data_IF_024706252114
#
_entry.id   IF_024706252114
#
_cell.length_a   1.000
_cell.length_b   1.000
_cell.length_c   1.000
_cell.angle_alpha   90.00
_cell.angle_beta   90.00
_cell.angle_gamma   90.00
#
_symmetry.space_group_name_H-M   'P 1'
#
loop_
_entity.id
_entity.type
_entity.pdbx_description
1 polymer ?
#
# COMPACT_ATOMS: atom_id res chain seq x y z
N UNK A 1 -45.65 18.81 36.18
CA UNK A 1 -44.80 18.97 35.43
C UNK A 1 -43.34 18.52 36.12
N UNK A 2 -42.64 18.19 35.12
CA UNK A 2 -41.48 16.92 35.87
C UNK A 2 -40.48 18.02 35.65
N UNK A 3 -39.74 18.52 37.30
CA UNK A 3 -39.01 19.85 37.30
C UNK A 3 -37.61 18.81 36.93
N UNK A 4 -36.86 18.93 36.10
CA UNK A 4 -35.73 18.64 35.86
C UNK A 4 -34.91 19.57 36.38
N UNK A 5 -34.03 18.76 37.21
CA UNK A 5 -32.93 19.31 37.97
C UNK A 5 -31.87 20.14 37.51
N UNK A 6 -31.37 20.79 37.39
CA UNK A 6 -29.97 21.01 36.57
C UNK A 6 -28.79 20.27 36.93
N UNK A 7 -28.72 19.68 37.85
CA UNK A 7 -27.82 17.94 37.80
C UNK A 7 -28.55 17.10 37.01
N UNK A 8 -29.96 16.67 36.77
CA UNK A 8 -30.01 15.82 35.78
C UNK A 8 -29.39 15.70 34.40
N UNK A 9 -29.68 17.16 33.75
CA UNK A 9 -29.06 17.95 32.36
C UNK A 9 -27.62 17.73 32.36
N UNK A 10 -27.02 18.31 33.18
CA UNK A 10 -25.41 18.39 33.70
C UNK A 10 -24.75 16.75 33.46
N UNK A 11 -25.95 15.40 34.33
CA UNK A 11 -25.56 13.79 33.95
C UNK A 11 -25.57 13.81 32.74
N UNK A 12 -26.50 14.21 31.64
CA UNK A 12 -26.94 14.05 30.65
C UNK A 12 -25.85 14.33 29.65
N UNK A 13 -25.34 15.83 29.70
CA UNK A 13 -23.98 16.36 28.76
C UNK A 13 -23.45 15.63 29.17
N UNK A 14 -22.75 14.53 30.64
CA UNK A 14 -21.43 14.21 30.56
C UNK A 14 -21.57 12.76 30.14
N UNK A 15 -23.04 12.27 30.25
CA UNK A 15 -23.02 11.25 29.41
C UNK A 15 -23.06 11.03 28.07
N UNK A 16 -23.21 11.96 27.34
CA UNK A 16 -23.13 12.25 26.00
C UNK A 16 -21.86 12.96 25.11
N UNK A 17 -20.57 12.73 26.26
CA UNK A 17 -19.54 12.59 26.04
C UNK A 17 -18.92 11.08 24.98
N UNK A 18 -19.63 10.79 24.67
CA UNK A 18 -19.26 10.10 23.62
C UNK A 18 -18.20 10.44 22.46
N UNK A 19 -17.05 10.17 23.07
CA UNK A 19 -16.19 10.65 21.62
C UNK A 19 -15.97 9.99 20.64
N UNK A 20 -16.15 10.24 19.51
CA UNK A 20 -16.42 9.71 17.74
C UNK A 20 -14.92 9.52 18.13
N UNK A 21 -14.51 7.43 18.31
CA UNK A 21 -13.26 7.19 17.98
C UNK A 21 -12.92 7.41 16.57
N UNK A 22 -12.45 7.78 16.34
CA UNK A 22 -11.50 8.10 14.86
C UNK A 22 -11.50 6.69 14.46
N UNK A 23 -12.02 6.70 12.89
CA UNK A 23 -12.42 5.28 12.37
C UNK A 23 -10.68 5.14 12.16
N UNK A 24 -10.11 4.35 12.71
CA UNK A 24 -8.62 4.75 12.47
C UNK A 24 -7.45 3.45 11.23
N UNK A 25 -8.40 2.45 11.37
CA UNK A 25 -7.82 0.93 10.38
C UNK A 25 -7.74 2.07 9.27
N UNK A 26 -9.05 2.97 8.58
CA UNK A 26 -8.98 2.93 7.26
C UNK A 26 -8.24 3.54 6.42
N UNK A 27 -7.38 4.37 7.29
CA UNK A 27 -6.94 5.56 7.13
C UNK A 27 -5.17 5.60 6.09
N UNK A 28 -4.38 4.77 6.31
CA UNK A 28 -3.20 4.35 5.45
C UNK A 28 -3.97 3.71 4.01
N UNK A 29 -4.81 2.95 4.47
CA UNK A 29 -5.35 2.37 3.08
C UNK A 29 -5.73 3.25 2.08
N UNK A 30 -6.59 4.22 2.48
CA UNK A 30 -7.16 4.81 1.41
C UNK A 30 -6.15 5.95 0.77
N UNK A 31 -5.08 6.42 1.83
CA UNK A 31 -3.86 6.95 1.12
C UNK A 31 -3.09 6.38 0.28
N UNK A 32 -2.73 4.87 0.12
CA UNK A 32 -2.33 4.03 -0.61
C UNK A 32 -3.57 4.27 -2.05
N UNK A 33 -4.71 3.41 -2.20
CA UNK A 33 -5.59 3.55 -2.94
C UNK A 33 -5.58 4.84 -3.98
N UNK A 34 -5.21 5.96 -2.92
CA UNK A 34 -5.23 7.19 -3.68
C UNK A 34 -3.74 7.35 -4.43
N UNK A 35 -2.79 7.08 -4.04
CA UNK A 35 -1.57 7.20 -4.41
C UNK A 35 -1.36 6.41 -5.52
N UNK A 36 -2.02 5.24 -5.64
CA UNK A 36 -1.85 3.90 -6.90
C UNK A 36 -3.12 4.24 -8.16
N UNK A 37 -3.85 5.09 -7.49
CA UNK A 37 -4.80 5.71 -8.48
C UNK A 37 -4.26 6.90 -8.87
N UNK A 38 -3.51 7.61 -8.53
CA UNK A 38 -3.07 8.93 -9.40
C UNK A 38 -1.68 8.06 -10.36
N UNK A 39 -0.97 7.24 -10.12
CA UNK A 39 -0.35 6.69 -10.74
C UNK A 39 -0.65 6.34 -11.97
N UNK A 40 -1.81 4.71 -11.68
CA UNK A 40 -1.83 3.54 -12.72
C UNK A 40 -3.19 3.94 -13.34
N UNK A 41 -4.15 5.00 -12.86
CA UNK A 41 -5.17 4.94 -13.40
C UNK A 41 -5.94 3.84 -13.22
N UNK A 42 -5.69 3.05 -11.65
CA UNK A 42 -6.77 1.81 -11.23
C UNK A 42 -6.71 2.04 -10.04
N UNK A 43 -7.76 1.48 -9.88
CA UNK A 43 -7.99 1.13 -8.26
C UNK A 43 -6.68 0.35 -7.29
N UNK A 44 -6.09 0.94 -5.95
CA UNK A 44 -5.29 0.22 -5.43
C UNK A 44 -6.12 -1.53 -4.87
N UNK A 45 -7.00 -1.54 -4.95
CA UNK A 45 -8.08 -2.58 -4.52
C UNK A 45 -7.98 -3.67 -5.59
N UNK A 46 -7.73 -3.47 -6.96
CA UNK A 46 -7.25 -4.09 -8.03
C UNK A 46 -6.23 -5.04 -7.61
N UNK A 47 -4.79 -4.31 -6.90
CA UNK A 47 -3.50 -5.39 -6.69
C UNK A 47 -3.66 -5.50 -5.13
N UNK A 48 -4.81 -5.59 -4.92
CA UNK A 48 -4.89 -6.74 -3.27
C UNK A 48 -5.52 -8.08 -3.63
N UNK A 49 -4.60 -8.90 -2.97
CA UNK A 49 -4.48 -10.36 -3.18
C UNK A 49 -3.89 -10.36 -4.65
N UNK A 50 -3.36 -10.16 -4.91
CA UNK A 50 -2.07 -9.91 -6.27
C UNK A 50 -1.28 -10.71 -5.88
N UNK A 51 -1.15 -12.23 -6.83
CA UNK A 51 -0.07 -13.18 -6.63
C UNK A 51 0.42 -13.44 -4.94
N UNK A 52 1.69 -13.33 -4.54
CA UNK A 52 2.33 -13.74 -3.27
C UNK A 52 3.03 -12.68 -2.89
N UNK A 53 2.92 -11.63 -3.08
CA UNK A 53 3.31 -10.24 -2.23
C UNK A 53 1.96 -9.65 -2.33
N UNK A 54 1.13 -8.90 -2.90
CA UNK A 54 0.48 -8.31 -2.90
C UNK A 54 -0.82 -8.44 -1.90
N UNK A 55 -1.14 -7.69 -0.76
CA UNK A 55 -2.45 -7.47 -0.09
C UNK A 55 -1.79 -7.83 1.55
N UNK A 56 -2.55 -8.74 2.22
CA UNK A 56 -2.18 -8.93 3.25
C UNK A 56 -1.35 -10.06 3.91
N UNK A 57 0.16 -9.71 3.87
CA UNK A 57 1.54 -10.97 4.55
C UNK A 57 1.82 -10.77 3.01
N UNK A 58 3.05 -11.94 3.05
CA UNK A 58 3.85 -12.26 1.57
C UNK A 58 4.49 -12.82 2.07
N UNK A 59 4.82 -13.99 0.72
CA UNK A 59 6.19 -15.03 1.12
C UNK A 59 6.42 -15.66 -0.35
N UNK A 60 7.75 -16.23 -0.10
CA UNK A 60 8.16 -16.93 -1.70
C UNK A 60 8.18 -16.20 -2.41
N UNK A 61 8.48 -16.55 -3.42
CA UNK A 61 9.01 -16.47 -5.18
C UNK A 61 7.66 -15.33 -5.22
N UNK A 62 8.00 -13.55 -6.04
CA UNK A 62 6.88 -13.58 -6.87
C UNK A 62 6.61 -13.48 -8.03
N UNK A 63 5.35 -13.40 -8.31
CA UNK A 63 5.20 -14.49 -9.31
C UNK A 63 4.93 -13.50 -11.17
N UNK A 64 5.54 -12.69 -10.81
CA UNK A 64 5.87 -11.19 -11.90
C UNK A 64 6.36 -10.55 -11.28
N UNK A 65 6.99 -8.91 -12.01
CA UNK A 65 7.19 -7.76 -11.84
C UNK A 65 6.41 -7.01 -11.24
N UNK A 66 4.46 -6.95 -11.07
CA UNK A 66 3.42 -6.45 -10.17
C UNK A 66 3.75 -6.91 -8.70
N UNK A 67 4.13 -7.75 -8.81
CA UNK A 67 4.36 -9.10 -7.63
C UNK A 67 5.68 -8.59 -6.66
N UNK A 68 6.33 -8.61 -7.86
CA UNK A 68 7.67 -8.10 -7.17
C UNK A 68 7.36 -6.90 -6.64
N UNK A 69 7.15 -5.38 -7.31
CA UNK A 69 6.69 -3.98 -6.57
C UNK A 69 5.91 -4.33 -4.86
N UNK A 70 5.44 -4.89 -5.21
CA UNK A 70 4.47 -5.53 -3.88
C UNK A 70 5.44 -6.18 -2.72
N UNK A 71 6.23 -7.09 -3.12
CA UNK A 71 7.35 -6.97 -2.73
C UNK A 71 8.62 -6.51 -1.63
N UNK A 72 8.38 -5.50 -3.18
CA UNK A 72 9.54 -4.34 -2.18
C UNK A 72 8.61 -3.13 -1.08
N UNK A 73 7.74 -3.53 -1.52
CA UNK A 73 6.91 -2.01 -0.31
C UNK A 73 6.46 -2.85 1.05
N UNK A 74 6.18 -4.24 1.06
CA UNK A 74 6.20 -4.74 2.20
C UNK A 74 7.24 -5.14 2.92
N UNK A 75 8.62 -4.76 2.51
CA UNK A 75 9.82 -5.04 2.60
C UNK A 75 10.13 -3.43 3.01
N UNK A 76 9.81 -2.55 2.67
CA UNK A 76 9.66 -1.28 3.20
C UNK A 76 8.73 -0.75 4.24
N UNK A 77 7.68 -1.24 4.50
CA UNK A 77 6.67 -1.02 5.67
C UNK A 77 7.07 -1.97 6.73
N UNK A 78 7.84 -3.07 6.38
CA UNK A 78 8.45 -3.59 7.45
C UNK A 78 9.55 -2.94 8.32
N UNK A 79 10.43 -1.77 7.81
CA UNK A 79 11.27 -1.57 8.13
C UNK A 79 10.82 -0.26 8.61
N UNK A 80 10.15 0.38 8.34
CA UNK A 80 9.39 1.47 8.88
C UNK A 80 8.50 1.17 10.08
N UNK A 81 7.80 0.08 10.29
CA UNK A 81 7.39 -0.58 11.34
C UNK A 81 8.48 -1.28 12.23
N UNK A 82 9.64 -1.56 12.11
CA UNK A 82 10.98 -1.87 13.21
C UNK A 82 11.34 -0.03 13.54
N UNK A 83 11.08 0.73 13.15
CA UNK A 83 11.39 2.30 13.24
C UNK A 83 10.63 2.44 14.61
N UNK A 84 9.83 1.98 14.80
CA UNK A 84 8.12 2.30 15.82
C UNK A 84 7.31 3.22 15.03
N UNK A 85 7.09 3.77 13.84
CA UNK A 85 5.94 4.29 13.11
C UNK A 85 4.87 3.90 12.92
N UNK A 86 4.44 3.00 13.65
CA UNK A 86 3.38 2.23 13.48
C UNK A 86 1.91 2.49 12.12
N UNK A 87 2.36 1.54 11.38
CA UNK A 87 2.17 1.41 10.19
C UNK A 87 0.54 1.64 10.05
N UNK A 88 0.06 1.02 10.71
CA UNK A 88 -1.60 1.12 11.01
C UNK A 88 -2.64 2.13 11.17
N UNK A 89 -2.01 3.03 12.18
CA UNK A 89 -1.81 3.92 13.08
C UNK A 89 -1.51 5.56 12.32
N UNK A 90 -0.68 5.83 11.17
CA UNK A 90 -0.12 7.23 11.12
C UNK A 90 -0.76 6.87 9.78
N UNK A 91 -1.58 8.35 9.89
CA UNK A 91 -1.97 8.81 8.13
C UNK A 91 -0.71 9.63 7.73
N UNK A 92 -0.43 9.99 6.61
CA UNK A 92 0.74 11.04 6.13
C UNK A 92 -0.12 12.05 4.91
N UNK A 93 0.67 13.23 5.02
CA UNK A 93 0.20 13.85 4.18
C UNK A 93 0.86 14.45 2.61
N UNK A 94 0.35 14.87 1.68
CA UNK A 94 0.84 14.86 0.06
C UNK A 94 0.35 15.73 -0.61
N UNK A 95 0.85 16.02 -1.78
CA UNK A 95 0.53 16.84 -2.88
C UNK A 95 0.07 15.94 -4.15
N UNK A 96 -0.83 16.36 -5.19
CA UNK A 96 -0.84 15.01 -6.31
C UNK A 96 -0.88 15.80 -7.33
N UNK A 97 -0.41 15.64 -8.70
CA UNK A 97 -0.08 16.31 -9.31
C UNK A 97 -0.01 15.38 -10.86
N UNK A 98 -1.28 15.80 -12.07
CA UNK A 98 -0.82 14.87 -13.12
C UNK A 98 -1.39 13.75 -13.39
N UNK A 99 -2.57 13.15 -12.26
CA UNK A 99 -2.88 12.10 -11.77
C UNK A 99 -4.32 11.68 -13.61
N UNK A 100 -4.66 13.28 -13.65
CA UNK A 100 -5.45 12.74 -14.75
C UNK A 100 -5.05 13.31 -16.31
N UNK A 101 -3.95 13.06 -16.64
CA UNK A 101 -2.58 13.40 -17.59
C UNK A 101 -1.97 12.11 -17.89
N UNK A 102 -1.81 10.74 -16.97
CA UNK A 102 -1.17 9.78 -17.21
C UNK A 102 0.20 10.16 -16.69
N UNK A 103 0.84 11.41 -15.75
CA UNK A 103 1.94 11.17 -15.99
C UNK A 103 1.59 11.83 -14.16
N UNK A 104 1.16 10.77 -13.75
CA UNK A 104 0.54 10.99 -12.18
C UNK A 104 2.03 10.84 -11.61
N UNK A 105 1.91 11.95 -10.36
CA UNK A 105 2.78 12.04 -9.32
C UNK A 105 2.43 12.32 -7.95
N UNK A 106 3.06 11.84 -6.67
CA UNK A 106 3.15 12.07 -5.32
C UNK A 106 4.56 12.58 -5.26
N UNK A 107 3.97 14.23 -4.26
CA UNK A 107 4.92 14.69 -3.79
C UNK A 107 4.73 14.65 -1.86
N UNK A 108 5.62 13.58 -1.43
CA UNK A 108 5.47 13.95 -0.04
C UNK A 108 6.07 14.55 1.14
N UNK A 109 5.34 14.94 2.20
CA UNK A 109 5.49 16.15 2.92
C UNK A 109 6.01 15.44 4.06
N UNK A 110 7.17 16.24 4.87
CA UNK A 110 8.02 15.79 5.72
C UNK A 110 9.29 16.05 5.27
N UNK A 111 10.01 15.21 6.69
CA UNK A 111 11.43 14.96 6.02
C UNK A 111 11.96 13.90 6.96
N UNK A 112 13.21 13.15 6.61
CA UNK A 112 13.66 12.32 7.30
C UNK A 112 15.13 13.09 8.74
N UNK A 113 14.74 14.35 8.64
CA UNK A 113 15.66 14.99 9.59
C UNK A 113 14.70 15.56 10.61
N UNK A 114 13.11 15.54 10.31
CA UNK A 114 12.32 15.97 11.63
C UNK A 114 11.87 14.68 12.12
N UNK A 115 11.68 14.43 13.23
CA UNK A 115 11.24 13.32 14.06
C UNK A 115 9.46 13.32 14.08
N UNK A 116 8.96 14.98 14.21
CA UNK A 116 7.50 14.33 14.18
C UNK A 116 6.96 14.65 12.43
N UNK A 117 7.68 14.50 11.58
CA UNK A 117 6.93 14.08 9.94
C UNK A 117 7.91 12.29 9.51
N UNK A 118 8.52 12.48 10.33
CA UNK A 118 9.25 11.44 9.70
C UNK A 118 8.68 10.16 9.36
N UNK A 119 7.65 9.75 10.40
CA UNK A 119 7.11 8.31 10.12
C UNK A 119 6.11 8.60 9.03
N UNK A 120 5.36 9.71 8.80
CA UNK A 120 4.17 9.69 7.96
C UNK A 120 5.10 10.18 6.39
N UNK A 121 6.39 10.66 6.12
CA UNK A 121 7.35 11.06 4.80
C UNK A 121 7.77 9.57 4.64
N UNK A 122 8.13 9.08 5.71
CA UNK A 122 8.53 7.22 5.17
C UNK A 122 7.60 6.68 4.76
N UNK A 123 6.41 6.87 5.26
CA UNK A 123 5.23 5.74 4.43
C UNK A 123 4.49 6.39 3.51
N UNK A 124 4.61 7.70 3.21
CA UNK A 124 4.41 8.06 2.11
C UNK A 124 5.17 7.75 0.58
N UNK A 125 6.43 7.89 1.20
CA UNK A 125 7.73 7.68 0.17
C UNK A 125 7.41 6.14 0.12
N UNK A 126 7.24 5.20 0.29
CA UNK A 126 6.98 3.74 0.15
C UNK A 126 5.61 3.77 -0.79
N UNK A 127 4.40 3.99 -0.53
CA UNK A 127 3.71 4.36 -1.49
C UNK A 127 4.02 4.64 -2.45
N UNK A 128 4.39 6.15 -2.80
CA UNK A 128 4.63 6.63 -3.58
C UNK A 128 5.76 5.53 -4.96
N UNK A 129 6.59 4.91 -4.20
CA UNK A 129 7.51 3.84 -4.74
C UNK A 129 6.69 3.14 -5.11
N UNK A 130 5.45 2.45 -4.55
CA UNK A 130 5.01 0.88 -5.06
C UNK A 130 3.91 1.24 -5.85
N UNK A 131 3.21 2.76 -6.08
CA UNK A 131 2.69 3.21 -7.18
C UNK A 131 4.06 3.79 -8.27
N UNK A 132 4.63 4.46 -8.35
CA UNK A 132 5.42 4.51 -9.77
C UNK A 132 5.89 2.78 -10.21
N UNK A 133 6.42 1.72 -9.42
CA UNK A 133 7.06 0.50 -9.84
C UNK A 133 5.35 0.10 -10.44
N UNK A 134 4.33 0.18 -9.64
CA UNK A 134 3.03 -0.50 -10.84
C UNK A 134 2.54 0.10 -11.94
N UNK A 135 3.23 1.75 -12.13
CA UNK A 135 2.89 2.02 -13.41
C UNK A 135 3.60 1.61 -14.55
N UNK A 136 5.08 1.42 -13.98
CA UNK A 136 5.81 1.09 -15.44
C UNK A 136 5.41 -0.53 -15.38
N UNK A 137 4.74 -1.33 -14.61
CA UNK A 137 4.33 -2.83 -14.64
C UNK A 137 2.98 -2.97 -15.35
N UNK A 138 2.14 -1.63 -15.36
CA UNK A 138 0.61 -1.61 -15.45
C UNK A 138 0.19 -2.65 -16.84
N UNK A 139 1.13 -2.93 -17.81
CA UNK A 139 0.88 -3.91 -18.84
C UNK A 139 0.87 -5.28 -19.01
N UNK A 140 1.46 -5.53 -17.54
CA UNK A 140 2.21 -6.56 -17.38
C UNK A 140 1.25 -7.71 -16.36
N UNK A 141 0.34 -6.68 -15.69
CA UNK A 141 -1.17 -7.32 -14.86
C UNK A 141 -1.75 -7.96 -15.56
N UNK A 142 -1.65 -9.60 -15.06
CA UNK A 142 -1.84 -10.60 -15.52
C UNK A 142 -3.14 -11.07 -14.37
N UNK A 143 -4.55 -10.96 -15.21
CA UNK A 143 -5.67 -11.57 -13.85
C UNK A 143 -5.34 -12.73 -13.63
N UNK A 144 -4.54 -13.74 -14.16
CA UNK A 144 -4.50 -14.88 -13.92
C UNK A 144 -4.08 -15.06 -12.09
N UNK A 145 -3.57 -13.99 -12.07
CA UNK A 145 -2.70 -14.16 -10.42
C UNK A 145 -3.81 -12.55 -9.50
N UNK A 146 -4.81 -12.52 -10.24
CA UNK A 146 -5.66 -11.61 -9.32
C UNK A 146 -6.48 -12.77 -8.46
N UNK A 147 -6.90 -12.64 -6.52
CA UNK A 147 -7.17 -13.20 -5.68
C UNK A 147 -6.07 -14.42 -5.63
N UNK A 148 -5.03 -14.30 -6.01
CA UNK A 148 -4.19 -15.33 -6.14
C UNK A 148 -4.30 -16.18 -4.62
N UNK A 149 -4.34 -17.62 -4.69
CA UNK A 149 -4.18 -18.59 -3.23
C UNK A 149 -2.86 -18.62 -2.49
N UNK A 150 -2.91 -18.16 -1.84
CA UNK A 150 -0.88 -17.92 -0.68
C UNK A 150 -0.06 -18.93 -0.77
N UNK A 151 -1.17 -20.49 -0.91
CA UNK A 151 -0.77 -21.53 -0.10
C UNK A 151 0.20 -21.85 -1.62
N UNK A 152 0.05 -21.28 -2.60
CA UNK A 152 0.89 -21.56 -3.55
C UNK A 152 2.61 -21.04 -4.19
N UNK A 153 2.43 -19.78 -2.73
CA UNK A 153 3.66 -19.30 -2.91
C UNK A 153 4.55 -19.76 -2.47
N UNK A 154 4.90 -20.70 -1.90
CA UNK A 154 6.17 -21.80 -1.65
C UNK A 154 6.82 -22.16 -3.04
N UNK A 155 8.43 -22.04 -3.09
CA UNK A 155 8.92 -22.22 -4.11
C UNK A 155 9.23 -23.48 -5.17
N UNK A 156 8.23 -24.10 -4.81
CA UNK A 156 8.03 -25.62 -5.39
C UNK A 156 6.76 -25.70 -6.03
N UNK A 157 5.62 -24.99 -5.52
CA UNK A 157 4.18 -25.09 -6.40
C UNK A 157 4.44 -23.19 -7.39
N UNK A 158 4.68 -22.42 -7.03
CA UNK A 158 4.54 -21.13 -7.15
C UNK A 158 5.10 -21.13 -9.33
N UNK A 159 6.17 -21.72 -9.37
CA UNK A 159 6.75 -22.49 -10.31
C UNK A 159 5.77 -23.10 -11.20
N UNK A 160 5.62 -24.07 -10.64
CA UNK A 160 4.67 -25.45 -11.33
C UNK A 160 3.54 -24.54 -11.66
N UNK A 161 2.55 -23.83 -10.76
CA UNK A 161 1.48 -22.89 -11.24
C UNK A 161 1.77 -22.03 -12.25
N UNK A 162 2.86 -21.22 -12.16
CA UNK A 162 3.39 -20.68 -13.03
C UNK A 162 3.23 -21.31 -14.82
N UNK A 163 3.80 -22.09 -15.01
CA UNK A 163 4.00 -23.50 -15.84
C UNK A 163 2.79 -23.36 -16.26
N UNK A 164 2.01 -24.31 -15.51
CA UNK A 164 0.44 -24.81 -15.84
C UNK A 164 -0.27 -23.51 -16.72
N UNK A 165 -0.16 -22.49 -16.40
CA UNK A 165 -0.98 -21.47 -16.71
C UNK A 165 -0.33 -20.53 -17.80
N UNK A 166 0.79 -20.47 -17.99
CA UNK A 166 1.69 -20.17 -19.09
C UNK A 166 1.50 -21.18 -20.71
N UNK A 167 1.04 -22.28 -20.03
CA UNK A 167 0.88 -23.48 -21.19
C UNK A 167 -0.74 -23.00 -21.92
N UNK A 168 -1.74 -22.13 -20.72
CA UNK A 168 -3.44 -21.99 -21.77
C UNK A 168 -2.96 -20.89 -21.86
N UNK A 169 -1.76 -19.98 -22.09
CA UNK A 169 -1.88 -18.28 -22.44
C UNK A 169 -1.12 -18.14 -23.68
N UNK A 170 -0.17 -19.07 -23.67
CA UNK A 170 0.75 -19.32 -24.62
C UNK A 170 0.46 -18.16 -26.39
N UNK A 171 0.02 -16.88 -26.70
CA UNK A 171 0.51 -15.94 -27.57
C UNK A 171 0.48 -14.62 -27.03
N UNK A 172 1.60 -14.93 -26.24
CA UNK A 172 1.87 -13.11 -25.80
C UNK A 172 3.62 -13.36 -25.39
N UNK A 173 4.16 -13.26 -26.44
CA UNK A 173 6.07 -12.84 -26.14
C UNK A 173 5.68 -11.92 -25.89
N UNK A 174 6.67 -10.90 -24.65
CA UNK A 174 6.98 -9.43 -24.40
C UNK A 174 7.97 -9.94 -23.93
N UNK A 175 9.39 -9.25 -24.30
CA UNK A 175 10.76 -8.81 -23.52
C UNK A 175 10.30 -7.74 -22.46
N UNK A 176 10.57 -8.59 -21.16
CA UNK A 176 10.74 -7.29 -20.06
C UNK A 176 11.89 -6.75 -19.86
N UNK A 177 11.81 -5.67 -19.84
CA UNK A 177 12.88 -4.87 -18.69
C UNK A 177 12.77 -4.43 -17.19
N UNK A 178 13.21 -5.16 -16.68
CA UNK A 178 13.09 -4.80 -15.19
C UNK A 178 13.81 -3.54 -14.56
N UNK A 179 13.83 -2.35 -14.68
CA UNK A 179 14.48 -1.37 -13.42
C UNK A 179 14.49 -1.42 -12.22
N UNK A 180 16.02 -2.08 -11.90
CA UNK A 180 15.99 -2.26 -10.13
C UNK A 180 15.57 -0.93 -9.36
N UNK A 181 14.61 -0.58 -8.81
CA UNK A 181 14.44 0.40 -7.92
C UNK A 181 14.76 0.34 -6.25
N UNK A 182 15.24 -1.24 -5.77
CA UNK A 182 15.89 -1.58 -4.67
C UNK A 182 16.21 -0.60 -3.78
N UNK A 183 17.34 0.05 -4.43
CA UNK A 183 17.89 1.18 -3.30
C UNK A 183 17.30 2.51 -2.87
N UNK A 184 16.06 2.74 -3.98
CA UNK A 184 15.40 4.26 -3.28
C UNK A 184 14.70 3.61 -2.12
N UNK A 185 14.33 2.26 -2.14
CA UNK A 185 13.42 1.49 -1.10
C UNK A 185 14.20 1.62 0.45
N UNK A 186 15.53 1.72 0.01
CA UNK A 186 16.42 1.42 1.06
C UNK A 186 16.88 2.59 1.84
N UNK A 187 16.86 3.84 0.76
CA UNK A 187 17.25 4.81 1.05
C UNK A 187 15.59 5.72 1.85
N UNK A 188 14.36 5.19 1.68
CA UNK A 188 13.58 5.65 2.46
C UNK A 188 13.36 4.66 4.07
N UNK A 189 13.69 3.68 3.78
CA UNK A 189 13.34 2.71 4.92
C UNK A 189 14.37 2.92 6.30
N UNK A 190 15.76 3.24 5.59
CA UNK A 190 16.29 3.25 7.03
C UNK A 190 16.77 4.61 7.52
N UNK A 191 16.88 4.22 8.66
CA UNK A 191 16.98 5.83 9.72
C UNK A 191 18.69 6.38 9.56
N UNK A 192 19.26 7.51 9.11
CA UNK A 192 20.31 7.76 8.36
C UNK A 192 21.24 7.85 10.16
#
# INVERSE_FOLDING_TARGET
MVSLSLATLIIFAFLYQVDAAPTKEKRSLWELDTVISCYTGRSGFDFNGYGCWCGLGGSGKPVDDVDRCCMEHDNCYQTVEDDHCGLYFSSYQYTKQGCASGNGNIVCAGSLSDPSTECGFRLCECDRLLASCLRRNRDSYNTVFANFEKRFCDARLAQAVVSYHVDTSSNSSTTVVGGDERGAYQQVAQRP
#
